data_IF_079262621328
#
_entry.id   IF_079262621328
#
_cell.length_a   1.000
_cell.length_b   1.000
_cell.length_c   1.000
_cell.angle_alpha   90.00
_cell.angle_beta   90.00
_cell.angle_gamma   90.00
#
_symmetry.space_group_name_H-M   'P 1'
#
loop_
_entity.id
_entity.type
_entity.pdbx_description
1 polymer ?
#
# COMPACT_ATOMS: atom_id res chain seq x y z
N UNK A 1 -9.29 0.51 9.56
CA UNK A 1 -7.85 1.58 9.00
C UNK A 1 -7.10 0.72 9.67
N UNK A 2 -5.58 1.08 8.60
CA UNK A 2 -4.43 0.37 9.26
C UNK A 2 -4.00 1.25 10.08
N UNK A 3 -3.92 2.28 10.24
CA UNK A 3 -3.61 2.51 11.45
C UNK A 3 -4.16 2.33 13.08
N UNK A 4 -5.57 2.20 13.03
CA UNK A 4 -5.99 1.70 14.17
C UNK A 4 -6.12 0.25 14.13
N UNK A 5 -6.04 -0.72 12.98
CA UNK A 5 -5.12 -1.77 13.61
C UNK A 5 -3.74 -2.16 14.00
N UNK A 6 -2.91 -1.23 13.49
CA UNK A 6 -1.48 -0.90 14.07
C UNK A 6 -1.23 -0.83 15.33
N UNK A 7 -2.27 0.31 15.47
CA UNK A 7 -2.82 1.00 17.14
C UNK A 7 -3.15 -0.03 18.12
N UNK A 8 -4.25 -1.08 17.83
CA UNK A 8 -4.59 -1.99 18.38
C UNK A 8 -3.52 -2.90 18.84
N UNK A 9 -2.66 -3.69 18.36
CA UNK A 9 -1.93 -4.76 17.50
C UNK A 9 -0.60 -4.05 18.78
N UNK A 10 -0.40 -2.45 18.73
CA UNK A 10 0.38 -2.11 19.72
C UNK A 10 0.25 -2.24 21.02
N UNK A 11 -1.02 -1.91 21.06
CA UNK A 11 -1.40 -1.55 22.50
C UNK A 11 -1.99 -3.34 23.09
N UNK A 12 -2.04 -4.20 22.55
CA UNK A 12 -2.13 -5.87 22.95
C UNK A 12 -0.89 -6.20 23.12
N UNK A 13 0.20 -5.65 22.55
CA UNK A 13 2.08 -6.29 22.76
C UNK A 13 1.92 -5.60 23.49
N UNK A 14 1.81 -5.05 24.26
CA UNK A 14 2.69 -3.74 25.48
C UNK A 14 1.20 -3.46 25.98
N UNK A 15 0.74 -4.05 26.60
CA UNK A 15 -1.05 -2.97 27.25
C UNK A 15 -0.54 -2.87 29.16
N UNK A 16 0.49 -2.88 29.40
CA UNK A 16 0.83 -1.72 30.63
C UNK A 16 -0.08 -2.62 31.53
N UNK A 17 -0.71 -2.26 32.33
CA UNK A 17 -1.41 -2.28 33.77
C UNK A 17 -2.70 -2.65 33.39
N UNK A 18 -3.45 -2.93 32.00
CA UNK A 18 -4.62 -3.27 31.53
C UNK A 18 -4.66 -4.77 31.33
N UNK A 19 -5.82 -5.48 30.91
CA UNK A 19 -6.17 -6.37 30.43
C UNK A 19 -5.47 -6.24 28.36
N UNK A 20 -4.89 -6.68 27.99
CA UNK A 20 -4.88 -6.64 26.54
C UNK A 20 -5.81 -6.21 25.25
N UNK A 21 -6.95 -7.23 25.98
CA UNK A 21 -8.18 -7.28 24.99
C UNK A 21 -8.89 -5.73 24.87
N UNK A 22 -8.61 -5.10 26.28
CA UNK A 22 -9.19 -3.97 26.40
C UNK A 22 -8.12 -3.15 26.31
N UNK A 23 -6.96 -2.81 26.44
CA UNK A 23 -5.71 -1.96 25.94
C UNK A 23 -6.09 -1.94 24.17
N UNK A 24 -5.77 -3.10 23.79
CA UNK A 24 -6.05 -2.75 22.27
C UNK A 24 -7.34 -2.00 21.59
N UNK A 25 -8.59 -2.30 22.31
CA UNK A 25 -9.78 -1.86 21.92
C UNK A 25 -9.82 -0.04 22.17
N UNK A 26 -9.31 0.19 23.59
CA UNK A 26 -9.08 0.94 23.92
C UNK A 26 -8.00 2.29 22.80
N UNK A 27 -6.95 1.80 22.68
CA UNK A 27 -6.21 2.14 21.65
C UNK A 27 -7.04 2.40 20.20
N UNK A 28 -7.35 1.86 20.04
CA UNK A 28 -8.69 1.62 18.36
C UNK A 28 -9.52 3.08 18.58
N UNK A 29 -10.13 2.71 19.25
CA UNK A 29 -10.92 4.00 20.07
C UNK A 29 -10.59 5.47 19.67
N UNK A 30 -9.52 4.76 20.33
CA UNK A 30 -8.65 6.65 20.47
C UNK A 30 -8.07 6.77 19.68
N UNK A 31 -7.34 6.04 18.22
CA UNK A 31 -6.89 6.54 17.31
C UNK A 31 -7.50 6.91 16.37
N UNK A 32 -8.80 5.91 15.98
CA UNK A 32 -10.50 6.49 15.86
C UNK A 32 -11.12 7.88 15.67
N UNK A 33 -10.95 8.30 17.13
CA UNK A 33 -11.17 9.76 17.91
C UNK A 33 -10.59 10.74 17.11
N UNK A 34 -9.42 10.71 17.37
CA UNK A 34 -8.06 11.68 16.99
C UNK A 34 -7.89 11.98 15.70
N UNK A 35 -8.33 10.88 14.86
CA UNK A 35 -8.40 10.36 13.53
C UNK A 35 -9.84 11.65 12.84
N UNK A 36 -10.70 11.18 13.06
CA UNK A 36 -12.05 11.34 12.67
C UNK A 36 -13.01 12.98 13.32
N UNK A 37 -12.69 12.72 14.41
CA UNK A 37 -13.32 14.24 15.12
C UNK A 37 -12.66 15.28 14.49
N UNK A 38 -11.22 15.98 14.81
CA UNK A 38 -10.86 16.84 13.78
C UNK A 38 -10.85 16.99 12.58
N UNK A 39 -10.83 15.76 11.87
CA UNK A 39 -11.27 15.83 10.54
C UNK A 39 -12.57 16.26 10.28
N UNK A 40 -13.51 16.02 10.63
CA UNK A 40 -15.03 16.30 10.50
C UNK A 40 -15.56 17.79 11.36
N UNK A 41 -14.68 18.09 12.60
CA UNK A 41 -14.80 19.67 12.96
C UNK A 41 -14.16 20.14 12.27
N UNK A 42 -13.08 19.91 11.56
CA UNK A 42 -12.79 21.16 10.35
C UNK A 42 -13.70 21.03 9.22
N UNK A 43 -14.31 19.79 8.73
CA UNK A 43 -15.26 19.70 7.14
C UNK A 43 -16.19 20.37 7.90
N UNK A 44 -17.00 20.44 9.20
CA UNK A 44 -17.94 21.37 9.01
C UNK A 44 -17.95 22.64 9.11
N UNK A 45 -16.97 22.92 10.31
CA UNK A 45 -16.43 24.39 10.06
C UNK A 45 -15.82 25.20 8.85
N UNK A 46 -15.41 24.16 8.27
CA UNK A 46 -14.91 24.57 6.68
C UNK A 46 -16.13 24.94 5.99
N UNK A 47 -16.67 23.93 5.95
CA UNK A 47 -18.24 24.37 4.76
C UNK A 47 -18.79 25.37 4.45
N UNK A 48 -18.84 27.03 5.33
CA UNK A 48 -18.96 28.05 4.92
C UNK A 48 -17.90 29.06 4.49
N UNK A 49 -16.60 28.73 4.38
CA UNK A 49 -15.75 29.08 4.31
C UNK A 49 -15.56 27.60 2.27
N UNK A 50 -15.33 27.08 2.35
CA UNK A 50 -15.61 26.34 0.99
C UNK A 50 -16.27 26.51 -0.11
N UNK A 51 -17.76 26.97 0.11
CA UNK A 51 -18.91 27.28 -0.37
C UNK A 51 -18.27 28.65 -1.22
N UNK A 52 -17.40 29.71 -0.64
CA UNK A 52 -16.80 30.74 -0.75
C UNK A 52 -15.76 30.66 -1.96
N UNK A 53 -14.97 29.47 -1.31
CA UNK A 53 -13.84 29.02 -2.58
C UNK A 53 -14.08 28.17 -3.41
N UNK A 54 -15.21 27.38 -3.60
CA UNK A 54 -15.87 27.00 -5.02
C UNK A 54 -15.82 27.15 -6.22
N UNK A 55 -16.36 28.99 -5.85
CA UNK A 55 -16.17 29.73 -7.23
C UNK A 55 -14.73 29.65 -7.77
N UNK A 56 -13.83 29.43 -7.00
CA UNK A 56 -12.43 29.52 -7.67
C UNK A 56 -11.69 28.50 -8.56
N UNK A 57 -11.38 27.75 -9.55
CA UNK A 57 -11.03 27.43 -10.78
C UNK A 57 -9.75 26.94 -10.12
N UNK A 58 -9.05 27.96 -9.54
CA UNK A 58 -7.53 27.36 -9.29
C UNK A 58 -7.57 26.53 -7.66
N UNK A 59 -8.49 26.76 -7.25
CA UNK A 59 -8.30 25.77 -5.81
C UNK A 59 -8.88 24.05 -6.18
N UNK A 60 -9.60 24.08 -7.04
CA UNK A 60 -10.18 22.92 -7.73
C UNK A 60 -9.21 22.38 -8.34
N UNK A 61 -8.58 22.99 -9.33
CA UNK A 61 -6.87 22.86 -10.23
C UNK A 61 -5.66 22.41 -9.53
N UNK A 62 -5.52 23.01 -8.04
CA UNK A 62 -4.99 22.54 -6.63
C UNK A 62 -5.35 21.11 -6.47
N UNK A 63 -6.76 20.79 -5.89
CA UNK A 63 -6.86 19.51 -5.62
C UNK A 63 -6.75 18.90 -6.23
N UNK A 64 -6.80 18.83 -7.82
CA UNK A 64 -6.66 17.94 -9.01
C UNK A 64 -5.10 17.67 -8.58
N UNK A 65 -4.18 18.57 -8.86
CA UNK A 65 -2.95 18.12 -8.78
C UNK A 65 -2.12 17.42 -7.61
N UNK A 66 -3.05 17.72 -6.55
CA UNK A 66 -2.72 16.57 -4.95
C UNK A 66 -3.61 16.13 -5.23
N UNK A 67 -3.90 15.45 -6.05
CA UNK A 67 -4.87 13.94 -6.42
C UNK A 67 -3.65 13.16 -7.73
N UNK A 68 -3.42 14.03 -8.18
CA UNK A 68 -2.40 13.61 -9.43
C UNK A 68 -1.07 13.22 -8.59
N UNK A 69 -0.95 14.45 -7.79
CA UNK A 69 0.42 13.33 -6.67
C UNK A 69 0.53 12.18 -6.02
N UNK A 70 -0.45 12.05 -5.59
CA UNK A 70 -0.57 11.37 -4.93
C UNK A 70 -1.12 9.82 -6.07
N UNK A 71 -1.55 9.57 -6.63
CA UNK A 71 -1.63 8.74 -7.24
C UNK A 71 0.00 7.98 -8.16
N UNK A 72 0.72 9.42 -8.30
CA UNK A 72 1.66 9.14 -9.23
C UNK A 72 2.59 8.80 -7.95
N UNK A 73 2.48 9.03 -6.68
CA UNK A 73 3.48 8.40 -5.27
C UNK A 73 2.90 6.71 -5.30
N UNK A 74 1.35 6.36 -5.15
CA UNK A 74 0.79 5.26 -5.46
C UNK A 74 2.04 4.25 -6.71
N UNK A 75 1.51 4.71 -7.62
CA UNK A 75 2.43 4.11 -8.80
C UNK A 75 3.69 3.95 -8.63
N UNK A 76 4.46 4.98 -8.19
CA UNK A 76 6.13 4.68 -8.02
C UNK A 76 6.32 3.57 -7.16
N UNK A 77 5.51 3.72 -5.37
CA UNK A 77 5.20 2.66 -4.91
C UNK A 77 5.35 1.19 -5.60
N UNK A 78 4.54 1.24 -6.53
CA UNK A 78 3.79 0.09 -7.32
C UNK A 78 4.57 -0.50 -7.74
N UNK A 79 5.34 0.24 -8.60
CA UNK A 79 6.68 0.29 -9.72
C UNK A 79 7.42 -0.47 -9.15
N UNK A 80 8.45 0.73 -7.84
CA UNK A 80 9.28 -0.45 -7.09
C UNK A 80 8.92 -1.68 -6.48
N UNK A 81 7.81 -1.85 -5.57
CA UNK A 81 7.61 -3.39 -5.10
C UNK A 81 7.29 -4.62 -6.47
N UNK A 82 6.92 -3.96 -7.88
CA UNK A 82 6.85 -4.73 -9.15
C UNK A 82 8.67 -5.18 -9.16
N UNK A 83 9.62 -4.55 -9.31
CA UNK A 83 10.67 -4.58 -9.64
C UNK A 83 11.10 -5.48 -8.51
N UNK A 84 11.43 -4.91 -7.34
CA UNK A 84 11.63 -5.63 -6.30
C UNK A 84 11.34 -7.44 -6.24
N UNK A 85 10.11 -7.45 -6.76
CA UNK A 85 9.68 -8.65 -6.93
C UNK A 85 9.94 -9.80 -8.14
N UNK A 86 9.81 -8.79 -9.02
CA UNK A 86 10.16 -9.41 -10.38
C UNK A 86 11.79 -10.26 -10.37
N UNK A 87 12.14 -9.30 -9.98
CA UNK A 87 13.62 -9.13 -9.87
C UNK A 87 14.72 -9.68 -8.25
N UNK A 88 15.26 -11.02 -8.32
CA UNK A 88 15.67 -11.39 -7.17
C UNK A 88 16.99 -10.77 -6.57
N UNK A 89 17.61 -9.88 -7.44
CA UNK A 89 19.02 -9.05 -6.98
C UNK A 89 19.53 -8.01 -7.80
N UNK A 90 19.16 -6.53 -6.86
CA UNK A 90 19.66 -5.37 -6.94
C UNK A 90 20.52 -5.29 -6.96
N UNK A 91 21.87 -5.86 -7.27
CA UNK A 91 23.01 -5.59 -7.16
C UNK A 91 23.43 -3.82 -7.59
N UNK A 92 24.02 -3.30 -6.82
CA UNK A 92 24.37 -1.76 -7.02
C UNK A 92 25.71 -1.74 -7.91
N UNK A 93 26.28 -1.40 -8.77
CA UNK A 93 27.65 -1.27 -9.45
C UNK A 93 27.65 0.43 -9.20
N UNK A 94 28.68 0.41 -7.67
CA UNK A 94 29.71 1.55 -7.92
C UNK A 94 30.49 1.82 -8.65
N UNK A 95 30.13 2.26 -9.63
CA UNK A 95 31.32 3.09 -10.44
C UNK A 95 31.25 4.19 -10.27
N UNK A 96 31.69 4.76 -9.65
CA UNK A 96 31.88 6.68 -9.34
C UNK A 96 30.83 7.30 -9.23
N UNK A 97 30.74 8.39 -9.22
CA UNK A 97 29.97 9.73 -8.21
C UNK A 97 28.17 9.52 -9.42
N UNK A 98 28.16 8.45 -10.09
CA UNK A 98 26.79 8.10 -10.46
C UNK A 98 25.99 6.78 -10.02
N UNK A 99 25.51 7.14 -9.21
CA UNK A 99 24.74 5.59 -8.51
C UNK A 99 23.44 5.46 -9.93
N UNK A 100 23.78 4.66 -10.97
CA UNK A 100 23.25 4.63 -11.88
C UNK A 100 22.06 2.95 -11.69
N UNK A 101 21.40 2.80 -11.53
CA UNK A 101 20.47 1.79 -11.01
C UNK A 101 20.82 0.71 -12.21
N UNK A 102 20.96 -0.27 -12.88
CA UNK A 102 21.31 -1.37 -13.57
C UNK A 102 20.37 -2.68 -12.98
N UNK A 103 19.50 -2.88 -13.89
CA UNK A 103 18.37 -4.25 -12.91
C UNK A 103 19.22 -5.61 -14.26
N UNK A 104 19.62 -6.07 -13.49
CA UNK A 104 20.05 -7.18 -14.61
C UNK A 104 19.00 -8.33 -14.72
N UNK A 105 18.95 -8.12 -16.25
CA UNK A 105 17.95 -9.16 -16.74
C UNK A 105 17.88 -10.74 -16.80
N UNK A 106 19.24 -11.29 -15.77
CA UNK A 106 19.53 -12.39 -15.53
C UNK A 106 18.82 -12.88 -14.24
N UNK A 107 18.67 -12.28 -13.37
CA UNK A 107 18.05 -12.68 -12.19
C UNK A 107 16.59 -12.58 -11.96
N UNK A 108 15.81 -12.96 -13.06
CA UNK A 108 14.28 -13.08 -13.09
C UNK A 108 13.52 -13.83 -12.54
N UNK A 109 12.85 -14.08 -11.64
CA UNK A 109 12.14 -14.86 -11.33
C UNK A 109 10.96 -15.23 -11.64
N UNK A 110 10.75 -16.10 -12.69
CA UNK A 110 9.78 -16.70 -13.10
C UNK A 110 8.27 -17.04 -12.33
N UNK A 111 8.22 -17.53 -11.54
CA UNK A 111 7.06 -17.53 -10.30
C UNK A 111 6.23 -16.13 -10.21
N UNK A 112 7.14 -14.83 -9.64
CA UNK A 112 6.49 -13.55 -9.36
C UNK A 112 5.76 -13.06 -10.49
N UNK A 113 6.23 -13.42 -12.41
CA UNK A 113 6.21 -13.16 -13.50
C UNK A 113 4.56 -13.77 -13.47
N UNK A 114 4.77 -15.02 -13.58
CA UNK A 114 3.57 -15.56 -14.04
C UNK A 114 2.39 -15.52 -13.22
N UNK A 115 2.23 -15.35 -11.79
CA UNK A 115 1.35 -14.44 -10.68
C UNK A 115 1.20 -13.62 -11.19
N UNK A 116 1.49 -12.62 -11.75
CA UNK A 116 1.81 -11.18 -11.99
C UNK A 116 0.76 -11.06 -13.26
N UNK A 117 0.89 -11.84 -14.02
CA UNK A 117 0.45 -12.17 -15.36
C UNK A 117 -1.16 -12.49 -15.19
N UNK A 118 -1.21 -13.21 -14.66
CA UNK A 118 -2.60 -14.08 -13.91
C UNK A 118 -3.41 -13.16 -13.84
N UNK A 119 -2.73 -12.23 -12.28
CA UNK A 119 -3.24 -11.35 -11.96
C UNK A 119 -3.98 -10.07 -12.73
N UNK A 120 -3.35 -10.00 -13.76
CA UNK A 120 -3.09 -8.71 -14.66
C UNK A 120 -4.37 -9.56 -15.57
N UNK A 121 -4.63 -10.28 -16.14
CA UNK A 121 -5.81 -10.95 -17.13
C UNK A 121 -6.59 -11.25 -15.93
N UNK A 122 -6.45 -11.28 -14.85
CA UNK A 122 -7.87 -11.27 -13.81
C UNK A 122 -8.85 -9.44 -13.98
N UNK A 123 -7.73 -8.73 -13.90
CA UNK A 123 -8.27 -7.67 -13.25
C UNK A 123 -8.71 -6.91 -14.92
N UNK A 124 -8.16 -6.79 -15.52
CA UNK A 124 -8.70 -6.23 -16.88
C UNK A 124 -9.23 -7.11 -17.76
N UNK A 125 -9.55 -8.53 -17.65
CA UNK A 125 -10.68 -8.96 -18.44
C UNK A 125 -11.47 -9.81 -17.78
N UNK A 126 -11.39 -10.05 -16.74
CA UNK A 126 -12.49 -10.51 -15.90
C UNK A 126 -13.32 -9.65 -14.57
N UNK A 127 -12.73 -7.93 -14.74
CA UNK A 127 -13.12 -7.05 -13.96
C UNK A 127 -13.52 -8.20 -12.28
N UNK A 128 -13.01 -8.51 -11.72
CA UNK A 128 -13.17 -9.31 -10.82
C UNK A 128 -13.26 -8.56 -9.33
N UNK A 129 -13.44 -8.70 -8.18
CA UNK A 129 -13.27 -7.64 -7.06
C UNK A 129 -12.07 -8.06 -6.82
N UNK A 130 -11.14 -7.21 -5.80
CA UNK A 130 -9.73 -7.06 -5.40
C UNK A 130 -9.52 -7.97 -4.73
N UNK A 131 -10.57 -8.60 -3.42
CA UNK A 131 -10.69 -9.52 -3.08
C UNK A 131 -10.17 -11.02 -3.15
N UNK A 132 -11.16 -11.34 -4.50
CA UNK A 132 -11.24 -12.39 -5.15
C UNK A 132 -9.57 -12.67 -6.03
N UNK A 133 -8.84 -11.56 -6.27
CA UNK A 133 -7.78 -11.66 -6.60
C UNK A 133 -6.84 -12.23 -5.96
N UNK A 134 -7.07 -10.64 -4.66
CA UNK A 134 -5.92 -11.13 -3.75
C UNK A 134 -5.77 -12.55 -3.13
N UNK A 135 -7.20 -12.84 -2.90
CA UNK A 135 -7.22 -14.83 -2.55
C UNK A 135 -7.01 -15.44 -3.46
N UNK A 136 -6.81 -15.61 -5.00
CA UNK A 136 -6.17 -16.23 -6.09
C UNK A 136 -4.69 -15.85 -5.98
N UNK A 137 -3.89 -15.12 -6.15
CA UNK A 137 -2.64 -14.58 -5.72
C UNK A 137 -1.75 -15.29 -4.95
N UNK A 138 -2.57 -15.20 -3.25
CA UNK A 138 -2.13 -15.98 -2.36
C UNK A 138 -2.15 -17.28 -1.98
N UNK A 139 -3.11 -17.84 -2.87
CA UNK A 139 -3.42 -19.45 -3.19
C UNK A 139 -2.02 -19.53 -4.08
N UNK A 140 -2.06 -18.88 -5.18
CA UNK A 140 -0.95 -19.23 -6.29
C UNK A 140 0.16 -19.19 -5.48
N UNK A 141 0.50 -18.01 -4.70
CA UNK A 141 1.93 -17.96 -4.10
C UNK A 141 2.12 -18.93 -2.77
N UNK A 142 1.10 -19.38 -2.22
CA UNK A 142 1.24 -20.47 -0.99
C UNK A 142 1.41 -21.90 -1.78
N UNK A 143 0.99 -22.01 -2.92
CA UNK A 143 1.13 -23.47 -3.66
C UNK A 143 2.71 -23.33 -4.15
N UNK A 144 2.82 -22.11 -4.86
CA UNK A 144 4.24 -22.30 -5.39
C UNK A 144 5.20 -22.07 -4.39
N UNK A 145 5.18 -21.66 -3.14
CA UNK A 145 6.19 -21.72 -2.05
C UNK A 145 6.22 -23.09 -1.23
N UNK A 146 4.73 -24.01 -1.24
CA UNK A 146 4.83 -25.55 -0.77
C UNK A 146 5.71 -26.30 -1.79
N UNK A 147 5.66 -25.90 -3.20
CA UNK A 147 6.42 -27.05 -4.01
C UNK A 147 7.95 -26.73 -4.61
N UNK A 148 8.55 -25.42 -3.62
CA UNK A 148 9.71 -25.24 -3.59
C UNK A 148 10.55 -25.07 -4.81
N UNK A 149 9.28 -24.12 -5.50
CA UNK A 149 10.66 -23.86 -7.28
C UNK A 149 11.51 -22.56 -6.64
N UNK A 150 12.82 -22.34 -7.24
CA UNK A 150 13.84 -22.10 -7.18
C UNK A 150 13.49 -20.63 -6.75
N UNK A 151 12.90 -19.93 -6.32
CA UNK A 151 13.48 -18.48 -5.95
C UNK A 151 11.79 -17.73 -4.96
N UNK A 152 11.44 -19.01 -4.15
CA UNK A 152 10.77 -18.79 -3.17
C UNK A 152 11.17 -18.35 -1.80
N UNK A 153 12.07 -19.56 -1.88
CA UNK A 153 13.49 -19.87 -0.85
C UNK A 153 14.46 -18.66 -0.72
N UNK A 154 14.54 -17.39 -0.70
CA UNK A 154 15.24 -16.74 -0.73
C UNK A 154 15.71 -16.35 1.14
#
# INVERSE_FOLDING_TARGET
MVVQFVAFLGAYHRPGNLDPRVAGVVASLLTTWVTFVPCFLFILLGAPYVERLRGNHALSAALTGITAAVVGVIADLGLYFAVHTLFAAGDTLTTGPLNLHYPQPATVRWTPVVIAVIAAVLIFKLKWPVLRILGVCALLGLVAGLIGLPGVTG
#
